data_IF_117169981570
#
_entry.id   IF_117169981570
#
_cell.length_a   1.000
_cell.length_b   1.000
_cell.length_c   1.000
_cell.angle_alpha   90.00
_cell.angle_beta   90.00
_cell.angle_gamma   90.00
#
_symmetry.space_group_name_H-M   'P 1'
#
loop_
_entity.id
_entity.type
_entity.pdbx_description
1 polymer ?
#
# COMPACT_ATOMS: atom_id res chain seq x y z
N UNK A 1 21.54 23.11 -8.80
CA UNK A 1 21.14 22.33 -8.23
C UNK A 1 20.12 22.05 -9.29
N UNK A 2 18.79 20.84 -8.65
CA UNK A 2 17.95 20.42 -10.26
C UNK A 2 16.79 21.95 -9.83
N UNK A 3 16.33 22.53 -8.97
CA UNK A 3 15.47 23.68 -9.28
C UNK A 3 15.88 25.07 -9.39
N UNK A 4 17.56 25.18 -9.59
CA UNK A 4 17.98 26.44 -10.29
C UNK A 4 18.04 26.35 -11.63
N UNK A 5 17.69 25.16 -12.36
CA UNK A 5 17.82 25.39 -13.70
C UNK A 5 16.52 25.18 -14.79
N UNK A 6 15.41 25.41 -13.63
CA UNK A 6 14.13 25.96 -14.15
C UNK A 6 13.68 27.14 -14.62
N UNK A 7 13.39 27.63 -15.07
CA UNK A 7 13.35 29.05 -15.81
C UNK A 7 11.54 29.63 -14.63
N UNK A 8 10.92 28.81 -14.47
CA UNK A 8 9.70 29.40 -13.69
C UNK A 8 9.67 28.36 -12.24
N UNK A 9 10.41 28.24 -12.02
CA UNK A 9 9.90 27.35 -10.74
C UNK A 9 11.26 27.40 -9.71
N UNK A 10 10.55 28.43 -8.59
CA UNK A 10 11.02 28.83 -7.40
C UNK A 10 11.61 27.88 -5.90
N UNK A 11 12.76 27.77 -5.66
CA UNK A 11 12.61 26.66 -4.38
C UNK A 11 12.31 27.52 -3.00
N UNK A 12 11.19 27.57 -2.49
CA UNK A 12 10.33 27.93 -1.34
C UNK A 12 11.28 27.40 0.37
N UNK A 13 11.63 26.42 -0.04
CA UNK A 13 12.84 25.37 0.84
C UNK A 13 13.43 24.57 0.96
N UNK A 14 13.76 24.30 1.78
CA UNK A 14 14.35 22.51 1.87
C UNK A 14 14.11 22.01 3.10
N UNK A 15 13.71 20.67 3.94
CA UNK A 15 13.64 20.23 5.24
C UNK A 15 14.80 18.54 5.03
N UNK A 16 15.26 18.12 6.00
CA UNK A 16 15.95 16.79 6.61
C UNK A 16 15.18 15.70 6.94
N UNK A 17 13.94 15.99 7.63
CA UNK A 17 13.12 15.20 7.66
C UNK A 17 11.36 15.11 7.60
N UNK A 18 11.00 14.37 7.86
CA UNK A 18 9.37 14.59 7.47
C UNK A 18 8.51 15.65 8.81
N UNK A 19 8.78 15.62 9.67
CA UNK A 19 8.44 16.84 10.99
C UNK A 19 8.76 18.25 10.41
N UNK A 20 9.98 18.31 10.04
CA UNK A 20 10.58 19.70 9.55
C UNK A 20 9.59 20.33 8.64
N UNK A 21 9.30 19.58 7.35
CA UNK A 21 8.68 19.33 6.43
C UNK A 21 7.38 19.93 6.76
N UNK A 22 7.11 19.12 7.49
CA UNK A 22 5.43 19.39 7.72
C UNK A 22 5.36 20.54 8.47
N UNK A 23 5.89 21.42 9.45
CA UNK A 23 5.78 22.45 9.69
C UNK A 23 5.80 23.20 8.91
N UNK A 24 7.04 23.52 7.76
CA UNK A 24 7.36 24.17 6.65
C UNK A 24 5.97 24.19 6.36
N UNK A 25 5.51 23.04 5.43
CA UNK A 25 4.11 23.12 4.63
C UNK A 25 2.74 23.96 5.39
N UNK A 26 2.73 23.78 6.76
CA UNK A 26 1.78 24.22 7.56
C UNK A 26 2.18 26.14 7.79
N UNK A 27 3.20 26.47 7.72
CA UNK A 27 3.81 27.80 8.04
C UNK A 27 2.97 28.53 6.74
N UNK A 28 4.28 28.10 5.51
CA UNK A 28 3.96 28.89 4.59
C UNK A 28 4.08 27.70 3.42
N UNK A 29 2.87 27.26 2.43
CA UNK A 29 2.48 26.09 1.58
C UNK A 29 2.85 26.46 0.21
N UNK A 30 3.65 26.15 -0.28
CA UNK A 30 4.37 26.21 -1.75
C UNK A 30 3.33 25.58 -2.79
N UNK A 31 3.08 25.84 -3.89
CA UNK A 31 2.40 25.16 -4.93
C UNK A 31 2.51 23.75 -5.13
N UNK A 32 3.89 23.38 -4.80
CA UNK A 32 4.43 22.04 -4.74
C UNK A 32 5.53 21.59 -3.79
N UNK A 33 5.56 20.22 -3.08
CA UNK A 33 6.18 19.47 -2.65
C UNK A 33 6.95 17.99 -3.19
N UNK A 34 8.02 18.11 -3.29
CA UNK A 34 8.78 17.26 -3.72
C UNK A 34 9.12 16.21 -2.62
N UNK A 35 8.70 15.21 -2.38
CA UNK A 35 8.70 14.36 -1.02
C UNK A 35 9.88 13.13 -1.56
N UNK A 36 10.54 12.48 -0.94
CA UNK A 36 11.09 11.39 -0.31
C UNK A 36 9.83 10.29 -0.07
N UNK A 37 9.72 9.06 -0.72
CA UNK A 37 9.17 7.99 -0.16
C UNK A 37 9.58 7.84 1.64
N UNK A 38 10.94 7.51 2.11
CA UNK A 38 11.78 7.14 3.40
C UNK A 38 12.29 8.51 3.46
N UNK A 39 11.51 9.35 4.47
CA UNK A 39 12.45 10.04 4.84
C UNK A 39 13.27 10.11 6.43
N UNK A 40 13.22 8.84 6.57
CA UNK A 40 14.31 8.55 7.80
C UNK A 40 13.17 8.38 9.16
N UNK A 41 12.71 9.75 9.38
CA UNK A 41 11.78 9.66 10.87
C UNK A 41 10.37 9.41 10.48
N UNK A 42 9.91 9.38 9.04
CA UNK A 42 8.52 9.05 9.11
C UNK A 42 8.59 8.21 7.49
N UNK A 43 7.29 8.19 6.90
CA UNK A 43 7.17 8.16 5.01
C UNK A 43 6.57 9.19 4.45
N UNK A 44 7.08 9.52 3.33
CA UNK A 44 6.66 10.45 2.46
C UNK A 44 4.56 10.14 2.62
N UNK A 45 4.20 9.18 2.57
CA UNK A 45 2.96 8.83 2.65
C UNK A 45 2.37 9.48 4.27
N UNK A 46 3.10 9.49 5.15
CA UNK A 46 2.20 9.97 6.31
C UNK A 46 2.01 11.24 6.34
N UNK A 47 3.46 12.76 5.48
CA UNK A 47 3.60 13.55 5.04
C UNK A 47 2.19 14.00 3.75
N UNK A 48 1.72 13.31 3.14
CA UNK A 48 0.94 13.32 2.50
C UNK A 48 -0.59 13.16 2.97
N UNK A 49 -0.73 12.31 3.89
CA UNK A 49 -1.86 12.20 4.72
C UNK A 49 -2.41 13.51 5.58
N UNK A 50 -1.04 14.48 6.35
CA UNK A 50 -1.24 15.18 6.97
C UNK A 50 -1.48 16.73 5.97
N UNK A 51 -0.76 16.70 4.82
CA UNK A 51 -0.64 18.26 4.21
C UNK A 51 -2.98 17.46 3.67
N UNK A 52 -3.37 16.33 3.55
CA UNK A 52 -4.71 16.52 3.19
C UNK A 52 -5.58 16.41 4.44
N UNK A 53 -5.53 15.96 5.66
CA UNK A 53 -5.90 16.20 6.78
C UNK A 53 -6.00 17.59 7.22
N UNK A 54 -4.80 18.43 6.66
CA UNK A 54 -4.69 20.04 6.95
C UNK A 54 -5.65 20.69 5.82
N UNK A 55 -5.52 20.24 4.20
CA UNK A 55 -6.07 20.42 3.51
C UNK A 55 -5.31 21.56 2.86
N UNK A 56 -4.19 21.45 2.93
CA UNK A 56 -3.43 22.01 2.24
C UNK A 56 -3.23 22.86 0.95
N UNK A 57 -3.52 23.63 -0.01
CA UNK A 57 -3.11 24.07 -0.74
C UNK A 57 -2.03 23.65 -1.92
N UNK A 58 -1.50 22.96 -1.61
CA UNK A 58 -0.54 22.15 -2.67
C UNK A 58 -0.36 21.01 -3.04
N UNK A 59 0.69 20.73 -4.32
CA UNK A 59 0.33 19.41 -4.80
C UNK A 59 1.42 18.34 -4.38
N UNK A 60 1.82 17.13 -4.17
CA UNK A 60 2.85 16.50 -4.06
C UNK A 60 3.35 15.63 -4.76
N UNK A 61 4.54 15.69 -5.31
CA UNK A 61 5.60 14.66 -6.53
C UNK A 61 6.02 14.18 -5.37
N UNK A 62 6.16 12.81 -5.80
CA UNK A 62 7.17 11.96 -5.04
C UNK A 62 8.46 11.20 -6.08
N UNK A 63 9.38 11.30 -5.68
CA UNK A 63 11.00 10.61 -5.95
C UNK A 63 11.24 9.74 -4.98
N UNK A 64 10.85 7.98 -5.45
CA UNK A 64 11.56 7.15 -4.68
C UNK A 64 12.52 6.55 -5.47
N UNK A 65 13.05 5.83 -4.77
CA UNK A 65 14.42 4.89 -4.72
C UNK A 65 13.41 3.31 -6.23
N UNK A 66 12.52 2.82 -5.04
CA UNK A 66 12.30 1.75 -5.47
C UNK A 66 10.63 1.36 -4.59
N UNK A 67 9.52 1.64 -5.57
CA UNK A 67 8.15 1.35 -4.96
C UNK A 67 7.28 0.14 -5.26
N UNK A 68 7.05 -0.71 -4.51
CA UNK A 68 6.48 -1.98 -4.53
C UNK A 68 5.07 -1.75 -4.67
N UNK A 69 4.05 -2.69 -5.22
CA UNK A 69 2.65 -2.12 -6.12
C UNK A 69 1.58 -1.85 -5.09
N UNK A 70 1.85 -2.28 -3.66
CA UNK A 70 0.91 -1.63 -2.62
C UNK A 70 1.57 -0.03 -2.08
N UNK A 71 2.91 0.26 -2.18
CA UNK A 71 2.85 1.29 -1.52
C UNK A 71 2.75 2.24 -2.75
N UNK A 72 2.57 2.04 -4.54
CA UNK A 72 2.60 2.94 -5.15
C UNK A 72 1.29 3.03 -5.61
N UNK A 73 0.28 2.15 -4.86
CA UNK A 73 -1.44 2.24 -5.13
C UNK A 73 -1.52 3.23 -4.06
N UNK A 74 -1.17 2.89 -2.75
CA UNK A 74 -1.47 4.44 -1.73
C UNK A 74 -1.25 5.50 -1.73
N UNK A 75 0.50 5.66 -2.60
CA UNK A 75 0.36 6.88 -2.73
C UNK A 75 -0.51 7.61 -3.82
N UNK A 76 -1.47 7.00 -4.99
CA UNK A 76 -2.09 7.50 -5.81
C UNK A 76 -3.44 7.50 -4.85
N UNK A 77 -3.69 6.47 -4.15
CA UNK A 77 -4.75 6.78 -3.58
C UNK A 77 -4.99 7.29 -2.97
N UNK A 78 -3.62 8.04 -1.84
CA UNK A 78 -3.92 9.35 -1.37
C UNK A 78 -3.46 10.58 -2.07
N UNK A 79 -3.77 10.62 -3.53
CA UNK A 79 -3.61 12.07 -3.79
C UNK A 79 -2.36 12.21 -4.57
N UNK A 80 -1.39 11.62 -4.49
CA UNK A 80 0.09 12.20 -4.86
C UNK A 80 -0.37 12.94 -6.61
N UNK A 81 0.22 13.49 -6.59
CA UNK A 81 -0.47 14.50 -7.81
C UNK A 81 0.66 13.80 -9.08
N UNK A 82 2.14 13.54 -8.63
CA UNK A 82 3.38 12.42 -8.97
C UNK A 82 4.27 11.43 -8.47
N UNK A 83 4.68 10.72 -9.44
CA UNK A 83 5.32 9.69 -8.69
C UNK A 83 6.41 9.48 -9.76
N UNK A 84 7.64 9.20 -9.77
CA UNK A 84 8.97 9.32 -10.26
C UNK A 84 9.87 8.24 -9.59
N UNK A 85 11.02 6.93 -10.16
CA UNK A 85 12.15 7.00 -9.56
C UNK A 85 13.12 8.23 -9.44
N UNK A 86 14.44 7.69 -8.41
CA UNK A 86 15.13 8.37 -7.90
C UNK A 86 16.01 8.45 -9.28
N UNK A 87 15.79 7.20 -10.34
CA UNK A 87 16.81 7.00 -11.32
C UNK A 87 16.21 7.55 -12.37
N UNK A 88 15.60 8.46 -12.48
CA UNK A 88 15.33 8.92 -13.24
C UNK A 88 16.37 10.24 -13.82
N UNK A 89 16.07 10.80 -14.83
CA UNK A 89 17.13 11.83 -15.37
C UNK A 89 16.77 13.15 -14.94
N UNK A 90 17.25 13.57 -15.07
CA UNK A 90 17.36 15.44 -14.54
C UNK A 90 16.12 16.14 -15.79
N UNK A 91 16.06 15.51 -16.83
CA UNK A 91 14.59 16.52 -17.36
C UNK A 91 14.02 15.83 -17.39
N UNK A 92 13.49 14.28 -17.29
CA UNK A 92 12.18 13.32 -16.61
C UNK A 92 12.12 14.61 -15.31
N UNK A 93 12.65 14.40 -14.43
CA UNK A 93 12.28 14.95 -12.75
C UNK A 93 11.93 16.78 -13.22
N UNK A 94 12.52 17.65 -14.05
CA UNK A 94 12.24 18.52 -14.16
C UNK A 94 10.87 18.65 -15.02
N UNK A 95 10.40 17.93 -16.05
CA UNK A 95 9.51 17.73 -16.54
C UNK A 95 8.49 17.45 -16.02
N UNK A 96 8.28 16.38 -15.03
CA UNK A 96 7.20 15.96 -14.03
C UNK A 96 7.17 17.55 -12.75
N UNK A 97 7.78 17.99 -12.43
CA UNK A 97 8.10 19.57 -11.54
C UNK A 97 7.02 20.19 -12.06
N UNK A 98 7.40 20.44 -13.45
CA UNK A 98 6.72 21.67 -14.42
C UNK A 98 5.21 21.15 -14.75
N UNK A 99 4.81 19.54 -15.20
CA UNK A 99 3.63 19.42 -15.32
C UNK A 99 2.75 18.94 -14.37
N UNK A 100 3.04 18.60 -13.13
CA UNK A 100 2.58 18.43 -11.79
C UNK A 100 1.98 19.83 -11.27
N UNK A 101 2.99 20.64 -11.06
CA UNK A 101 2.76 22.20 -11.08
C UNK A 101 1.55 22.89 -11.76
N UNK A 102 1.35 22.33 -13.02
CA UNK A 102 -0.02 23.06 -14.05
C UNK A 102 -0.78 22.01 -13.65
N UNK A 103 -1.26 21.04 -13.02
CA UNK A 103 -2.18 20.35 -12.64
C UNK A 103 -2.31 19.21 -13.17
N UNK A 104 -1.34 18.51 -14.16
CA UNK A 104 -1.32 17.38 -14.46
C UNK A 104 -0.61 16.31 -13.37
N UNK A 105 -1.40 15.05 -13.55
CA UNK A 105 -1.08 13.70 -12.86
C UNK A 105 0.31 13.30 -13.74
N UNK A 106 1.22 12.69 -12.70
CA UNK A 106 2.92 12.44 -13.60
C UNK A 106 3.06 10.73 -12.85
N UNK A 107 2.74 9.76 -13.61
CA UNK A 107 3.14 8.54 -13.08
C UNK A 107 4.49 8.05 -14.25
N UNK A 108 5.42 8.00 -14.09
CA UNK A 108 6.46 6.66 -14.54
C UNK A 108 5.79 5.69 -15.05
N UNK A 109 6.78 4.97 -15.89
CA UNK A 109 5.47 3.74 -16.60
C UNK A 109 5.86 2.78 -15.80
N UNK A 110 7.15 2.47 -15.06
CA UNK A 110 7.10 1.52 -13.76
C UNK A 110 6.48 2.17 -12.80
N UNK A 111 5.74 3.00 -12.18
CA UNK A 111 5.07 3.39 -11.22
C UNK A 111 3.50 3.03 -11.74
N UNK A 112 3.42 3.32 -12.80
CA UNK A 112 1.81 2.67 -13.38
C UNK A 112 1.91 1.06 -13.44
N UNK A 113 3.12 0.58 -13.68
CA UNK A 113 2.57 -1.02 -13.99
C UNK A 113 2.63 -1.42 -12.40
N UNK A 114 3.38 -0.86 -11.37
CA UNK A 114 3.69 -1.27 -9.80
C UNK A 114 1.76 -1.07 -9.26
N UNK A 115 1.30 0.58 -9.62
CA UNK A 115 0.12 0.60 -9.59
C UNK A 115 -0.99 -0.38 -9.91
N UNK A 116 -0.74 -0.70 -10.87
CA UNK A 116 -1.59 -1.74 -11.53
C UNK A 116 -0.98 -3.16 -10.96
N UNK A 117 -0.42 -3.55 -10.35
CA UNK A 117 0.16 -4.44 -9.32
C UNK A 117 -0.95 -4.43 -8.41
N UNK A 118 -1.01 -3.46 -7.64
CA UNK A 118 -1.25 -3.52 -6.31
C UNK A 118 -3.04 -3.33 -6.40
N UNK A 119 -3.27 -2.28 -7.60
CA UNK A 119 -4.59 -2.80 -7.61
C UNK A 119 -5.34 -4.44 -7.98
N UNK A 120 -4.45 -5.09 -8.29
CA UNK A 120 -4.65 -6.48 -8.37
C UNK A 120 -4.32 -7.89 -7.33
N UNK A 121 -3.93 -7.13 -6.51
CA UNK A 121 -3.56 -7.94 -5.38
C UNK A 121 -4.47 -7.48 -4.25
N UNK A 122 -4.96 -6.07 -4.49
CA UNK A 122 -6.39 -5.79 -3.52
C UNK A 122 -7.21 -6.05 -4.04
N UNK A 123 -7.84 -6.73 -5.17
CA UNK A 123 -8.77 -7.02 -5.75
C UNK A 123 -9.03 -8.52 -5.38
N UNK A 124 -7.88 -8.95 -5.65
CA UNK A 124 -7.39 -10.91 -5.00
C UNK A 124 -7.89 -10.99 -3.37
N UNK A 125 -7.31 -9.65 -2.83
CA UNK A 125 -7.58 -10.24 -1.23
C UNK A 125 -8.90 -9.87 -1.06
N UNK A 126 -10.06 -8.54 -1.83
CA UNK A 126 -11.16 -8.67 -1.19
C UNK A 126 -12.37 -9.51 -2.12
N UNK A 127 -12.03 -10.60 -3.07
CA UNK A 127 -12.14 -11.35 -3.78
C UNK A 127 -12.60 -12.13 -2.41
N UNK A 128 -14.09 -12.48 -2.61
CA UNK A 128 -15.14 -13.19 -2.00
C UNK A 128 -14.46 -14.79 -2.06
N UNK A 129 -13.96 -14.95 -0.69
CA UNK A 129 -13.41 -16.77 -0.80
C UNK A 129 -14.58 -17.35 -0.61
N UNK A 130 -14.22 -18.16 -1.70
CA UNK A 130 -15.44 -19.53 -1.48
C UNK A 130 -14.91 -20.31 -0.84
N UNK A 131 -15.16 -20.63 0.47
CA UNK A 131 -15.10 -22.46 1.01
C UNK A 131 -16.02 -23.46 0.51
N UNK A 132 -15.83 -23.95 0.51
CA UNK A 132 -16.50 -25.48 0.37
C UNK A 132 -17.08 -25.98 1.93
N UNK A 133 -17.80 -26.56 1.68
CA UNK A 133 -18.82 -27.09 3.44
C UNK A 133 -18.07 -27.71 4.16
N UNK A 134 -16.82 -28.54 3.46
CA UNK A 134 -15.85 -28.77 4.23
C UNK A 134 -14.80 -28.19 4.55
N UNK A 135 -14.33 -27.23 3.84
CA UNK A 135 -13.21 -25.73 4.48
C UNK A 135 -13.85 -25.31 5.47
N UNK A 136 -15.60 -24.96 5.29
CA UNK A 136 -15.79 -24.03 6.20
C UNK A 136 -15.78 -24.77 7.48
N UNK A 137 -16.48 -25.88 7.62
CA UNK A 137 -16.44 -27.23 8.68
C UNK A 137 -15.17 -27.43 9.49
N UNK A 138 -14.08 -27.85 8.71
CA UNK A 138 -12.91 -26.93 9.36
C UNK A 138 -12.67 -26.02 10.24
N UNK A 139 -12.80 -24.95 9.35
CA UNK A 139 -12.43 -23.32 10.12
C UNK A 139 -13.39 -23.00 10.75
N UNK A 140 -14.56 -23.59 11.09
CA UNK A 140 -15.31 -23.42 12.49
C UNK A 140 -14.79 -24.21 13.61
N UNK A 141 -14.74 -25.72 13.32
CA UNK A 141 -13.52 -26.50 14.06
C UNK A 141 -11.94 -25.67 14.64
N UNK A 142 -11.73 -25.06 13.83
CA UNK A 142 -10.21 -23.86 13.97
C UNK A 142 -11.00 -22.93 14.99
N UNK A 143 -11.84 -22.19 14.98
CA UNK A 143 -12.41 -21.07 15.85
C UNK A 143 -12.56 -21.68 16.99
N UNK A 144 -13.53 -22.91 17.56
CA UNK A 144 -13.39 -23.53 18.61
C UNK A 144 -12.36 -23.50 18.93
N UNK A 145 -11.23 -24.15 18.25
CA UNK A 145 -9.84 -24.69 19.42
C UNK A 145 -9.75 -26.04 19.20
N UNK A 146 -10.04 -26.26 18.47
CA UNK A 146 -9.93 -28.18 17.93
C UNK A 146 -8.81 -28.62 17.39
N UNK A 147 -8.35 -29.27 17.74
CA UNK A 147 -6.37 -29.64 16.99
C UNK A 147 -7.41 -30.38 15.64
N UNK A 148 -6.44 -30.61 14.67
CA UNK A 148 -6.34 -31.20 13.20
C UNK A 148 -7.01 -32.42 13.35
N UNK A 149 -6.46 -33.26 14.51
CA UNK A 149 -6.74 -34.19 14.34
C UNK A 149 -8.63 -34.81 15.43
N UNK A 150 -8.25 -33.12 15.97
CA UNK A 150 -9.96 -33.56 16.73
C UNK A 150 -10.84 -33.13 15.78
N UNK A 151 -10.54 -32.33 14.73
CA UNK A 151 -11.40 -32.01 13.68
C UNK A 151 -11.77 -33.11 12.95
N UNK A 152 -10.59 -33.66 12.31
CA UNK A 152 -10.26 -35.35 11.53
C UNK A 152 -11.44 -36.06 12.09
N UNK A 153 -11.39 -36.51 13.67
CA UNK A 153 -12.11 -37.53 14.05
C UNK A 153 -13.72 -36.78 14.30
N UNK A 154 -14.11 -35.76 14.02
CA UNK A 154 -15.51 -35.45 14.15
C UNK A 154 -15.84 -34.92 12.76
N UNK A 155 -15.18 -35.30 11.63
CA UNK A 155 -15.52 -35.17 10.11
C UNK A 155 -15.23 -36.58 9.62
N UNK A 156 -15.09 -37.76 10.36
CA UNK A 156 -14.73 -38.73 9.98
C UNK A 156 -13.28 -38.83 8.71
N UNK A 157 -12.35 -37.92 8.86
CA UNK A 157 -11.28 -37.70 7.85
C UNK A 157 -10.00 -38.16 8.69
N UNK A 158 -9.17 -38.87 7.26
CA UNK A 158 -8.02 -39.50 7.74
C UNK A 158 -6.76 -38.36 8.25
N UNK A 159 -5.90 -38.36 9.12
CA UNK A 159 -4.89 -37.40 9.27
C UNK A 159 -3.78 -36.89 8.31
N UNK A 160 -3.96 -37.29 6.62
CA UNK A 160 -3.23 -36.96 5.89
C UNK A 160 -4.57 -35.98 5.08
N UNK A 161 -5.59 -36.90 5.24
CA UNK A 161 -7.10 -35.49 4.15
C UNK A 161 -6.92 -34.41 4.87
N UNK A 162 -6.65 -34.21 6.52
CA UNK A 162 -7.61 -33.31 7.23
C UNK A 162 -5.62 -32.28 7.13
N UNK A 163 -4.77 -33.06 6.68
CA UNK A 163 -3.52 -31.60 6.89
C UNK A 163 -3.87 -31.30 4.87
N UNK A 164 -4.15 -32.29 4.36
CA UNK A 164 -4.82 -31.47 2.68
C UNK A 164 -5.49 -30.69 2.73
N UNK A 165 -6.57 -30.74 3.61
CA UNK A 165 -8.36 -29.75 3.52
C UNK A 165 -7.21 -28.41 4.51
N UNK A 166 -6.40 -28.35 5.70
CA UNK A 166 -5.89 -27.30 6.42
C UNK A 166 -5.35 -26.43 5.06
N UNK A 167 -4.46 -27.26 4.43
CA UNK A 167 -3.46 -26.74 3.29
C UNK A 167 -4.06 -25.22 2.39
N UNK A 168 -5.05 -26.69 1.63
CA UNK A 168 -5.60 -25.59 0.57
C UNK A 168 -6.83 -24.24 1.30
N UNK A 169 -6.91 -24.83 2.57
CA UNK A 169 -7.72 -23.38 3.48
C UNK A 169 -6.98 -22.28 3.83
N UNK A 170 -5.76 -22.80 4.13
CA UNK A 170 -4.58 -21.71 4.46
C UNK A 170 -4.64 -21.05 3.04
N UNK A 171 -3.91 -21.51 1.81
CA UNK A 171 -3.52 -20.98 0.84
C UNK A 171 -5.01 -20.20 0.27
N UNK A 172 -6.13 -20.60 0.72
CA UNK A 172 -7.61 -20.03 0.08
C UNK A 172 -7.76 -18.46 0.86
N UNK A 173 -7.15 -18.32 2.05
CA UNK A 173 -7.29 -17.28 2.84
C UNK A 173 -6.12 -16.19 2.94
N UNK A 174 -5.23 -16.86 2.14
CA UNK A 174 -3.94 -16.36 2.20
C UNK A 174 -3.42 -16.01 3.74
N UNK A 175 -2.86 -17.40 4.18
CA UNK A 175 -2.33 -17.13 5.35
C UNK A 175 -1.46 -18.28 5.82
N UNK A 176 -0.59 -18.28 6.70
CA UNK A 176 0.27 -19.55 7.08
C UNK A 176 0.03 -20.32 8.18
N UNK A 177 -1.25 -20.01 9.03
CA UNK A 177 -1.08 -20.73 10.37
C UNK A 177 -2.36 -20.43 10.49
N UNK A 178 -2.77 -21.33 11.65
CA UNK A 178 -3.79 -21.87 12.20
C UNK A 178 -4.73 -19.91 12.80
N UNK A 179 -3.60 -19.43 13.57
CA UNK A 179 -4.37 -18.15 14.58
C UNK A 179 -4.90 -16.89 13.44
N UNK A 180 -4.00 -16.68 12.10
CA UNK A 180 -4.08 -16.45 11.15
C UNK A 180 -5.47 -16.68 10.51
N UNK A 181 -5.53 -17.98 10.20
CA UNK A 181 -7.02 -18.35 9.34
C UNK A 181 -8.31 -18.19 10.74
N UNK A 182 -8.11 -18.11 11.58
CA UNK A 182 -9.48 -18.02 12.47
C UNK A 182 -9.65 -16.48 12.34
N UNK A 183 -8.76 -15.16 13.12
CA UNK A 183 -8.65 -14.37 12.44
C UNK A 183 -9.28 -13.93 11.21
N UNK A 184 -9.00 -14.12 10.01
CA UNK A 184 -9.48 -13.92 8.58
C UNK A 184 -10.62 -14.35 8.40
N UNK A 185 -11.04 -15.50 8.69
CA UNK A 185 -12.25 -16.20 8.74
C UNK A 185 -13.28 -15.08 9.04
N UNK A 186 -12.97 -14.77 10.46
CA UNK A 186 -13.87 -13.67 11.22
C UNK A 186 -13.79 -12.74 10.31
N UNK A 187 -12.77 -11.90 10.07
CA UNK A 187 -12.94 -10.12 9.13
C UNK A 187 -13.53 -10.50 7.86
N UNK A 188 -13.82 -11.70 7.64
CA UNK A 188 -14.69 -12.06 6.08
C UNK A 188 -15.53 -12.40 6.74
N UNK A 189 -16.30 -13.01 7.34
CA UNK A 189 -17.57 -13.25 7.79
C UNK A 189 -17.54 -14.51 7.72
N UNK A 190 -16.83 -15.57 7.55
CA UNK A 190 -16.98 -16.41 7.06
C UNK A 190 -17.51 -17.46 8.11
N UNK A 191 -16.98 -17.37 9.64
CA UNK A 191 -17.60 -18.00 10.81
C UNK A 191 -18.05 -16.92 12.00
N UNK A 192 -18.31 -17.05 12.51
CA UNK A 192 -19.06 -16.04 13.87
C UNK A 192 -18.03 -16.35 15.17
#
# INVERSE_FOLDING_TARGET
MLVDRLDDVELAGRCDSGAAGIRALEEDPPDLVVLDFQLGDMTGLDVLMRINEKRLPLRALFVSGRLQGDDAYRLVEAGAAGVIEKDATFDEIADAITRVARGETVLSPRVQSAVMAGVRERRDRQAPVILSDREREILYGLSRGLTAPAIGRELNLSGSTIKSHLQRLYDKLGVSDRAAAVAEGMRRELID
#
